data_IF_594359141128
#
_entry.id   IF_594359141128
#
_cell.length_a   1.000
_cell.length_b   1.000
_cell.length_c   1.000
_cell.angle_alpha   90.00
_cell.angle_beta   90.00
_cell.angle_gamma   90.00
#
_symmetry.space_group_name_H-M   'P 1'
#
loop_
_entity.id
_entity.type
_entity.pdbx_description
1 polymer ?
#
# COMPACT_ATOMS: atom_id res chain seq x y z
N UNK A 1 12.85 -17.21 16.92
CA UNK A 1 12.76 -16.35 18.45
C UNK A 1 11.42 -15.41 17.65
N UNK A 2 10.27 -15.26 18.05
CA UNK A 2 9.21 -14.18 17.58
C UNK A 2 9.59 -12.98 17.86
N UNK A 3 9.48 -11.97 17.00
CA UNK A 3 10.15 -10.55 17.03
C UNK A 3 9.20 -10.12 18.18
N UNK A 4 10.19 -9.42 19.18
CA UNK A 4 9.78 -8.62 20.45
C UNK A 4 8.83 -7.34 20.07
N UNK A 5 9.78 -6.89 18.90
CA UNK A 5 9.20 -5.12 18.20
C UNK A 5 9.36 -4.74 16.69
N UNK A 6 8.79 -4.24 16.04
CA UNK A 6 9.30 -3.99 14.49
C UNK A 6 8.54 -3.06 14.16
N UNK A 7 9.62 -2.06 13.92
CA UNK A 7 9.57 -0.36 13.60
C UNK A 7 9.17 -0.74 12.07
N UNK A 8 8.25 0.24 11.15
CA UNK A 8 7.87 -0.30 9.97
C UNK A 8 7.60 1.29 9.56
N UNK A 9 8.87 1.35 8.08
CA UNK A 9 8.64 2.32 7.53
C UNK A 9 7.39 2.54 6.00
N UNK A 10 6.54 3.81 6.17
CA UNK A 10 5.67 3.04 5.06
C UNK A 10 3.84 4.59 5.15
N UNK A 11 3.82 4.65 4.08
CA UNK A 11 2.33 4.87 3.99
C UNK A 11 1.06 3.65 4.03
N UNK A 12 0.14 3.89 4.85
CA UNK A 12 -0.91 3.18 4.33
C UNK A 12 -1.74 3.21 3.29
N UNK A 13 -1.40 3.98 2.52
CA UNK A 13 -2.12 4.19 1.27
C UNK A 13 -1.20 3.18 0.50
N UNK A 14 0.06 2.51 0.87
CA UNK A 14 0.64 1.35 -0.02
C UNK A 14 0.38 0.39 0.18
N UNK A 15 -0.52 -0.70 -0.82
CA UNK A 15 -0.69 -1.90 -0.68
C UNK A 15 0.59 -3.19 0.02
N UNK A 16 1.85 -2.93 -0.25
CA UNK A 16 2.78 -3.31 0.15
C UNK A 16 2.93 -3.13 1.87
N UNK A 17 2.67 -1.99 2.16
CA UNK A 17 2.83 -1.55 3.69
C UNK A 17 2.23 -2.03 4.07
N UNK A 18 0.63 -1.60 3.88
CA UNK A 18 -1.02 -2.51 4.43
C UNK A 18 -0.72 -4.15 4.70
N UNK A 19 -0.10 -4.98 3.49
CA UNK A 19 -0.01 -6.32 3.38
C UNK A 19 1.06 -6.59 4.58
N UNK A 20 2.12 -5.68 4.78
CA UNK A 20 2.87 -6.01 6.22
C UNK A 20 2.57 -5.57 7.50
N UNK A 21 1.45 -4.28 7.58
CA UNK A 21 0.62 -4.14 8.98
C UNK A 21 -0.42 -5.05 9.03
N UNK A 22 -1.34 -6.00 8.44
CA UNK A 22 -1.82 -6.63 8.46
C UNK A 22 -1.15 -7.91 9.13
N UNK A 23 -0.67 -8.27 8.75
CA UNK A 23 0.69 -9.54 8.72
C UNK A 23 0.83 -9.56 10.46
N UNK A 24 1.50 -7.99 11.21
CA UNK A 24 1.81 -7.64 12.13
C UNK A 24 0.46 -7.48 13.22
N UNK A 25 -0.33 -7.19 13.02
CA UNK A 25 -1.79 -7.07 13.45
C UNK A 25 -2.10 -8.59 13.37
N UNK A 26 -2.47 -9.25 12.89
CA UNK A 26 -2.58 -10.96 13.00
C UNK A 26 -1.90 -11.55 13.86
N UNK A 27 -0.91 -11.25 13.93
CA UNK A 27 0.39 -11.72 14.77
C UNK A 27 0.79 -11.66 16.17
N UNK A 28 -0.45 -10.35 16.46
CA UNK A 28 -0.23 -9.47 17.24
C UNK A 28 1.06 -9.15 17.78
N UNK A 29 2.08 -8.72 16.89
CA UNK A 29 3.16 -8.31 17.23
C UNK A 29 2.97 -6.62 17.17
N UNK A 30 4.02 -6.38 18.09
CA UNK A 30 3.63 -4.59 18.38
C UNK A 30 4.68 -3.91 17.60
N UNK A 31 4.23 -3.34 16.82
CA UNK A 31 4.82 -2.55 15.72
C UNK A 31 4.60 -0.90 16.49
N UNK A 32 5.65 0.26 15.25
CA UNK A 32 5.64 1.30 15.35
C UNK A 32 5.70 1.51 13.63
N UNK A 33 4.96 2.68 13.01
CA UNK A 33 4.85 3.11 12.21
C UNK A 33 4.85 4.23 11.61
N UNK A 34 6.44 4.73 10.83
CA UNK A 34 6.70 5.91 10.77
C UNK A 34 6.44 6.58 8.96
N UNK A 35 5.70 7.66 8.59
CA UNK A 35 5.30 7.98 7.30
C UNK A 35 6.46 8.33 6.06
N UNK A 36 7.88 9.00 6.57
CA UNK A 36 8.88 9.31 6.37
C UNK A 36 10.13 7.88 6.56
N UNK A 37 11.10 7.96 5.74
CA UNK A 37 11.67 6.42 5.79
C UNK A 37 13.14 7.15 7.28
N UNK A 38 13.46 6.47 8.25
CA UNK A 38 15.27 7.34 8.47
C UNK A 38 15.90 7.65 7.29
N UNK A 39 16.77 9.17 7.65
CA UNK A 39 17.90 9.34 7.08
C UNK A 39 18.69 8.17 6.66
N UNK A 40 18.96 6.67 7.42
CA UNK A 40 19.84 5.37 6.23
C UNK A 40 18.97 4.87 5.23
N UNK A 41 17.64 4.81 5.58
CA UNK A 41 16.82 4.19 4.33
C UNK A 41 16.54 4.93 3.45
N UNK A 42 16.49 6.65 3.58
CA UNK A 42 15.81 7.33 2.63
C UNK A 42 17.23 7.44 1.54
N UNK A 43 18.62 7.32 2.30
CA UNK A 43 19.83 7.65 1.61
C UNK A 43 20.14 6.16 0.24
N UNK A 44 20.15 5.43 1.15
CA UNK A 44 20.31 3.80 0.37
C UNK A 44 18.73 3.86 -0.41
N UNK A 45 17.93 4.12 -0.59
CA UNK A 45 17.14 3.69 -1.48
C UNK A 45 15.97 4.38 -1.31
N UNK A 46 15.42 5.78 -1.06
CA UNK A 46 14.52 6.79 -1.67
C UNK A 46 13.94 6.20 -0.51
N UNK A 47 12.35 6.52 -0.89
CA UNK A 47 10.96 6.35 -0.20
C UNK A 47 10.78 5.01 -0.58
N UNK A 48 11.08 3.86 -0.89
CA UNK A 48 10.78 3.08 -1.39
C UNK A 48 10.66 2.45 0.00
N UNK A 49 9.11 1.41 -0.16
CA UNK A 49 8.15 0.98 0.90
C UNK A 49 7.66 -0.48 0.57
N UNK A 50 7.17 -1.22 1.83
CA UNK A 50 7.99 -1.24 3.20
C UNK A 50 9.13 -1.34 3.15
N UNK A 51 9.54 -0.56 4.46
CA UNK A 51 10.97 -0.94 4.86
C UNK A 51 10.65 -0.96 6.50
N UNK A 52 11.43 -2.26 7.39
CA UNK A 52 11.38 -3.30 8.55
C UNK A 52 12.67 -3.05 9.48
N UNK A 53 12.44 -2.63 10.38
CA UNK A 53 13.52 -2.96 11.50
C UNK A 53 13.13 -4.22 12.81
N UNK A 54 13.81 -4.72 12.53
CA UNK A 54 13.43 -6.31 13.92
C UNK A 54 13.90 -5.77 15.31
N UNK A 55 13.25 -5.61 16.09
CA UNK A 55 14.07 -5.67 17.35
C UNK A 55 15.49 -4.85 17.29
N UNK A 56 15.52 -3.57 16.83
CA UNK A 56 16.48 -2.95 16.53
C UNK A 56 17.38 -3.22 15.45
N UNK A 57 17.46 -4.11 14.60
CA UNK A 57 18.18 -4.41 13.90
C UNK A 57 18.30 -4.08 12.42
N UNK A 58 19.61 -4.31 11.24
CA UNK A 58 19.14 -3.68 10.11
C UNK A 58 17.63 -3.22 9.97
N UNK A 59 17.65 -2.54 8.43
CA UNK A 59 16.35 -2.26 7.94
C UNK A 59 16.54 -2.94 6.77
N UNK A 60 14.88 -4.27 6.52
CA UNK A 60 14.96 -5.09 5.52
C UNK A 60 13.83 -4.42 4.32
N UNK A 61 13.81 -4.34 3.05
CA UNK A 61 12.88 -4.40 2.29
C UNK A 61 12.28 -5.55 1.80
N UNK A 62 11.45 -5.75 1.13
CA UNK A 62 10.58 -6.72 0.45
C UNK A 62 9.46 -7.45 1.46
N UNK A 63 8.43 -6.97 0.81
CA UNK A 63 7.03 -7.11 1.73
C UNK A 63 7.08 -8.75 1.80
N UNK A 64 7.37 -9.38 0.66
CA UNK A 64 6.80 -10.70 0.56
C UNK A 64 7.72 -11.26 1.54
N UNK A 65 9.48 -11.03 1.83
CA UNK A 65 10.52 -11.94 2.49
C UNK A 65 10.04 -11.53 4.35
N UNK A 66 9.23 -10.16 4.54
CA UNK A 66 9.05 -9.81 5.97
C UNK A 66 7.85 -10.40 6.08
N UNK A 67 7.19 -11.17 5.12
CA UNK A 67 5.75 -12.15 5.39
C UNK A 67 6.12 -13.17 5.73
N UNK A 68 7.24 -13.80 5.32
CA UNK A 68 7.33 -14.61 5.29
C UNK A 68 8.46 -15.40 6.59
N UNK A 69 9.04 -14.31 6.83
CA UNK A 69 9.95 -14.00 8.21
C UNK A 69 9.30 -14.61 9.10
N UNK A 70 7.74 -13.94 9.26
CA UNK A 70 6.56 -13.54 10.13
C UNK A 70 6.05 -14.86 9.88
N UNK A 71 6.46 -16.03 9.19
CA UNK A 71 5.19 -17.71 9.02
C UNK A 71 4.04 -17.47 8.29
N UNK A 72 4.22 -16.49 7.41
CA UNK A 72 2.98 -16.72 6.69
C UNK A 72 3.68 -17.35 5.44
N UNK A 73 2.78 -18.26 4.74
CA UNK A 73 3.30 -19.43 3.72
C UNK A 73 3.48 -18.61 2.57
N UNK A 74 4.78 -19.04 1.91
CA UNK A 74 5.05 -18.19 0.51
C UNK A 74 3.77 -18.60 -0.48
N UNK A 75 4.17 -17.81 -1.70
CA UNK A 75 3.31 -17.36 -3.05
C UNK A 75 3.56 -19.00 -3.88
N UNK A 76 2.32 -19.02 -4.27
CA UNK A 76 2.35 -20.04 -5.75
C UNK A 76 2.98 -19.51 -6.72
N UNK A 77 3.04 -19.98 -8.02
CA UNK A 77 3.56 -20.18 -9.24
C UNK A 77 2.53 -19.00 -10.32
N UNK A 78 2.65 -18.06 -10.23
CA UNK A 78 1.74 -16.65 -11.16
C UNK A 78 1.05 -15.94 -10.27
N UNK A 79 1.17 -16.24 -8.70
CA UNK A 79 0.41 -15.08 -7.49
C UNK A 79 0.54 -13.69 -8.41
N UNK A 80 2.22 -13.46 -7.96
CA UNK A 80 2.46 -12.15 -8.88
C UNK A 80 2.04 -11.37 -10.13
N UNK A 81 1.61 -12.17 -10.93
CA UNK A 81 1.23 -11.46 -12.20
C UNK A 81 0.05 -11.44 -12.03
N UNK A 82 -1.00 -12.25 -11.12
CA UNK A 82 -2.36 -11.73 -10.47
C UNK A 82 -2.60 -11.00 -9.87
N UNK A 83 -1.69 -10.76 -8.56
CA UNK A 83 -1.68 -9.59 -8.02
C UNK A 83 -0.91 -8.20 -8.35
N UNK A 84 -0.33 -8.49 -9.61
CA UNK A 84 -0.16 -7.01 -10.26
C UNK A 84 -1.05 -6.40 -11.12
N UNK A 85 -2.22 -7.49 -11.46
CA UNK A 85 -3.31 -7.31 -12.22
C UNK A 85 -4.30 -6.48 -11.35
N UNK A 86 -4.74 -6.93 -9.81
CA UNK A 86 -5.24 -6.27 -8.97
C UNK A 86 -4.87 -4.96 -8.63
N UNK A 87 -3.70 -4.89 -8.81
CA UNK A 87 -2.91 -3.32 -8.37
C UNK A 87 -3.24 -2.37 -9.58
N UNK A 88 -3.34 -2.92 -10.61
CA UNK A 88 -2.96 -1.46 -12.10
C UNK A 88 -4.14 -0.81 -11.62
N UNK A 89 -5.48 -0.95 -11.08
CA UNK A 89 -6.19 0.30 -10.77
C UNK A 89 -5.38 1.34 -10.07
N UNK A 90 -4.56 0.66 -9.17
CA UNK A 90 -3.77 1.83 -8.90
C UNK A 90 -3.39 3.30 -9.09
N UNK A 91 -2.76 3.35 -10.54
CA UNK A 91 -2.93 4.57 -11.68
C UNK A 91 -3.70 5.58 -11.55
N UNK A 92 -4.51 4.87 -11.29
CA UNK A 92 -6.58 5.61 -11.58
C UNK A 92 -6.41 7.05 -10.21
N UNK A 93 -5.81 6.66 -9.17
CA UNK A 93 -5.32 6.93 -7.92
C UNK A 93 -4.90 8.93 -8.55
N UNK A 94 -4.20 9.23 -9.35
CA UNK A 94 -3.82 10.46 -10.54
C UNK A 94 -4.33 10.94 -10.98
N UNK A 95 -5.39 10.49 -11.38
CA UNK A 95 -6.65 11.08 -11.69
C UNK A 95 -7.30 12.60 -11.25
N UNK A 96 -6.58 12.62 -9.94
CA UNK A 96 -7.11 13.92 -9.35
C UNK A 96 -5.66 14.23 -8.69
N UNK A 97 -4.91 15.20 -9.11
CA UNK A 97 -4.41 15.61 -8.29
C UNK A 97 -4.42 15.98 -6.70
N UNK A 98 -5.46 16.89 -6.86
CA UNK A 98 -6.06 17.45 -5.51
C UNK A 98 -6.11 16.43 -4.32
N UNK A 99 -7.03 15.49 -4.97
CA UNK A 99 -7.87 13.74 -4.36
C UNK A 99 -6.10 13.37 -3.64
N UNK A 100 -5.35 13.38 -4.19
CA UNK A 100 -3.99 12.52 -3.91
C UNK A 100 -2.90 13.35 -2.87
N UNK A 101 -3.69 14.38 -3.27
CA UNK A 101 -2.71 14.93 -1.93
C UNK A 101 -3.40 14.98 -1.18
N UNK A 102 -4.62 15.61 -0.90
CA UNK A 102 -5.48 15.68 -0.11
C UNK A 102 -5.74 14.22 1.04
N UNK A 103 -5.85 12.89 0.66
CA UNK A 103 -5.46 12.05 1.11
C UNK A 103 -4.60 11.43 2.01
N UNK A 104 -4.06 11.78 1.09
CA UNK A 104 -2.06 11.84 2.03
C UNK A 104 -2.08 12.38 3.49
N UNK A 105 -2.91 13.65 3.43
CA UNK A 105 -2.54 15.05 4.04
C UNK A 105 -3.62 14.42 5.18
N UNK A 106 -4.34 13.42 5.09
CA UNK A 106 -5.27 12.69 6.40
C UNK A 106 -4.35 11.40 7.07
N UNK A 107 -3.50 11.07 6.50
CA UNK A 107 -2.60 9.71 7.28
C UNK A 107 -1.71 10.78 8.59
N UNK A 108 -2.33 9.79 9.75
CA UNK A 108 -2.10 10.33 10.79
C UNK A 108 -0.45 9.41 11.42
N UNK A 109 0.53 10.52 11.54
CA UNK A 109 1.43 9.74 13.12
C UNK A 109 0.95 9.47 14.06
N UNK A 110 1.23 8.46 14.44
CA UNK A 110 0.87 7.84 15.37
C UNK A 110 1.78 7.73 16.65
N UNK A 111 3.23 8.18 16.56
CA UNK A 111 4.06 7.87 17.87
C UNK A 111 4.77 9.24 17.52
N UNK A 112 5.25 9.24 19.33
CA UNK A 112 6.43 10.97 18.65
C UNK A 112 5.85 11.98 19.44
N UNK A 113 6.67 12.62 19.85
CA UNK A 113 6.39 14.20 20.30
C UNK A 113 5.84 15.08 18.87
N UNK A 114 4.86 15.86 19.43
CA UNK A 114 3.93 17.06 18.31
C UNK A 114 4.92 17.06 17.15
N UNK A 115 6.48 17.80 17.21
CA UNK A 115 7.25 18.63 16.79
C UNK A 115 7.73 17.59 15.88
N UNK A 116 8.10 16.44 16.22
CA UNK A 116 8.39 15.47 15.18
C UNK A 116 7.73 14.44 14.31
N UNK A 117 6.13 14.64 14.80
CA UNK A 117 4.94 13.90 13.99
C UNK A 117 5.01 15.00 12.68
N UNK A 118 5.18 16.50 13.27
CA UNK A 118 4.99 17.95 12.27
C UNK A 118 6.17 17.77 11.31
N UNK A 119 7.15 17.79 11.64
CA UNK A 119 8.30 17.21 10.63
C UNK A 119 8.16 16.48 9.75
N UNK A 120 7.63 14.91 10.52
CA UNK A 120 7.74 13.76 9.19
C UNK A 120 6.47 13.97 8.46
N UNK A 121 5.13 14.69 8.72
CA UNK A 121 3.95 15.36 7.80
C UNK A 121 4.68 16.26 7.00
N UNK A 122 5.54 16.99 7.25
CA UNK A 122 5.83 18.23 6.60
C UNK A 122 6.71 17.20 5.33
N UNK A 123 7.90 16.72 5.62
CA UNK A 123 9.09 15.54 4.80
C UNK A 123 8.08 14.50 4.12
N UNK A 124 6.97 13.87 4.52
CA UNK A 124 6.46 13.31 3.53
C UNK A 124 5.34 13.70 2.08
N UNK A 125 5.42 15.34 2.29
CA UNK A 125 5.19 16.01 1.13
C UNK A 125 6.37 15.28 -0.20
N UNK A 126 7.38 15.07 0.29
CA UNK A 126 8.29 14.48 -1.34
C UNK A 126 7.78 13.01 -1.20
N UNK A 127 7.74 11.75 -0.42
CA UNK A 127 6.82 10.69 -0.69
C UNK A 127 5.70 10.87 -1.49
N UNK A 128 4.89 11.77 -1.54
CA UNK A 128 3.53 11.95 -2.21
C UNK A 128 3.74 12.03 -3.12
N UNK A 129 4.65 13.29 -3.78
CA UNK A 129 5.13 14.00 -4.76
C UNK A 129 6.27 12.46 -6.06
N UNK A 130 6.96 11.54 -5.01
CA UNK A 130 7.41 10.22 -5.81
C UNK A 130 6.42 9.77 -6.19
N UNK A 131 5.56 9.47 -5.50
CA UNK A 131 4.33 8.43 -5.40
C UNK A 131 3.68 8.98 -7.10
N UNK A 132 3.36 10.34 -6.79
CA UNK A 132 2.29 11.21 -7.74
C UNK A 132 3.33 10.96 -8.95
N UNK A 133 4.70 11.43 -9.43
CA UNK A 133 5.56 11.24 -10.61
C UNK A 133 5.47 10.02 -11.15
N UNK A 134 5.66 8.85 -10.35
CA UNK A 134 6.10 7.19 -10.43
C UNK A 134 4.76 6.99 -11.09
N UNK A 135 3.33 6.75 -10.60
CA UNK A 135 1.92 6.23 -10.74
C UNK A 135 1.63 7.27 -12.33
N UNK A 136 2.07 8.38 -12.48
CA UNK A 136 1.64 9.12 -13.57
C UNK A 136 2.69 8.95 -14.76
N UNK A 137 3.91 8.55 -14.19
CA UNK A 137 4.92 7.86 -15.48
C UNK A 137 4.22 6.22 -16.16
N UNK A 138 3.88 5.43 -15.05
CA UNK A 138 3.32 4.04 -15.31
C UNK A 138 2.23 4.69 -16.15
N UNK A 139 0.83 5.05 -15.49
CA UNK A 139 -0.17 5.38 -16.05
C UNK A 139 0.19 6.04 -17.35
N UNK A 140 1.21 7.03 -18.00
CA UNK A 140 1.43 6.98 -19.25
C UNK A 140 2.11 6.39 -20.05
N UNK A 141 2.84 4.88 -19.20
CA UNK A 141 3.37 3.85 -20.29
C UNK A 141 2.25 2.71 -20.55
N UNK A 142 1.28 2.62 -19.48
CA UNK A 142 0.64 1.44 -19.69
C UNK A 142 -1.13 1.68 -19.68
N UNK A 143 -1.25 2.91 -19.57
CA UNK A 143 -2.62 3.40 -19.72
C UNK A 143 -3.34 3.18 -18.52
N UNK A 144 -4.31 3.45 -17.71
CA UNK A 144 -5.25 4.04 -16.96
C UNK A 144 -6.04 2.69 -17.10
N UNK A 145 -6.23 1.95 -15.60
CA UNK A 145 -7.29 0.76 -15.76
C UNK A 145 -8.72 1.23 -16.60
N UNK A 146 -9.68 0.73 -17.63
CA UNK A 146 -10.69 0.59 -17.33
C UNK A 146 -11.12 -0.28 -16.34
N UNK A 147 -12.88 0.10 -16.19
CA UNK A 147 -13.91 -0.98 -15.16
C UNK A 147 -13.46 -2.65 -15.66
N UNK A 148 -13.74 -2.89 -17.41
CA UNK A 148 -13.77 -3.60 -17.78
C UNK A 148 -12.27 -4.41 -17.63
N UNK A 149 -10.79 -3.72 -17.39
CA UNK A 149 -10.17 -3.96 -17.31
C UNK A 149 -9.40 -4.68 -15.91
N UNK A 150 -10.72 -4.35 -15.08
CA UNK A 150 -10.52 -4.04 -13.66
C UNK A 150 -11.08 -5.46 -13.20
N UNK A 151 -12.59 -5.76 -13.50
CA UNK A 151 -13.55 -6.72 -13.59
C UNK A 151 -12.59 -8.25 -14.19
N UNK A 152 -12.10 -7.84 -15.22
CA UNK A 152 -11.37 -9.03 -16.06
C UNK A 152 -10.40 -9.48 -14.77
N UNK A 153 -9.45 -8.44 -14.23
CA UNK A 153 -8.75 -8.83 -13.03
C UNK A 153 -9.25 -9.58 -12.05
N UNK A 154 -10.17 -8.55 -11.49
CA UNK A 154 -10.70 -9.90 -10.18
C UNK A 154 -11.62 -11.27 -10.79
N UNK A 155 -11.94 -11.24 -11.83
CA UNK A 155 -12.53 -12.34 -12.34
C UNK A 155 -11.50 -13.54 -12.25
N UNK A 156 -10.73 -13.62 -12.03
CA UNK A 156 -9.13 -14.46 -12.04
C UNK A 156 -9.44 -15.01 -10.24
N UNK A 157 -9.64 -14.09 -9.75
CA UNK A 157 -9.80 -14.00 -7.96
C UNK A 157 -10.79 -15.11 -7.50
N UNK A 158 -12.03 -14.72 -8.74
CA UNK A 158 -13.55 -15.12 -8.00
C UNK A 158 -13.24 -16.45 -8.33
N UNK A 159 -12.38 -17.04 -9.51
CA UNK A 159 -12.22 -18.45 -10.22
C UNK A 159 -11.49 -19.33 -8.90
N UNK A 160 -10.14 -18.72 -8.86
CA UNK A 160 -9.82 -19.13 -7.60
C UNK A 160 -10.65 -19.28 -6.07
N UNK A 161 -11.28 -18.29 -6.01
CA UNK A 161 -11.51 -18.65 -4.44
C UNK A 161 -13.02 -19.69 -4.83
N UNK A 162 -13.40 -20.09 -5.92
CA UNK A 162 -14.24 -20.60 -6.28
C UNK A 162 -14.03 -22.17 -5.87
N UNK A 163 -12.63 -22.13 -6.87
CA UNK A 163 -11.40 -23.68 -6.85
C UNK A 163 -11.41 -24.28 -5.48
N UNK A 164 -10.79 -23.25 -4.46
CA UNK A 164 -10.34 -23.05 -3.20
C UNK A 164 -11.58 -23.94 -1.95
N UNK A 165 -12.60 -23.27 -2.80
CA UNK A 165 -13.71 -23.12 -1.88
C UNK A 165 -13.89 -23.24 -0.15
N UNK A 166 -13.23 -22.46 0.31
CA UNK A 166 -12.87 -22.11 1.59
C UNK A 166 -13.03 -20.16 1.88
N UNK A 167 -13.16 -19.91 2.95
CA UNK A 167 -12.96 -18.42 3.42
C UNK A 167 -11.54 -17.76 3.11
N UNK A 168 -10.33 -18.41 3.07
CA UNK A 168 -9.57 -17.68 2.36
C UNK A 168 -8.72 -18.33 1.45
N UNK A 169 -8.08 -17.43 0.97
CA UNK A 169 -7.07 -18.28 -0.16
C UNK A 169 -6.31 -18.84 0.02
N UNK A 170 -5.65 -19.09 1.47
CA UNK A 170 -4.93 -19.74 2.39
C UNK A 170 -5.84 -21.22 2.87
N UNK A 171 -7.09 -21.38 2.96
CA UNK A 171 -7.73 -22.27 3.05
C UNK A 171 -8.91 -21.55 4.17
N UNK A 172 -8.60 -22.11 5.66
CA UNK A 172 -9.04 -22.08 6.30
C UNK A 172 -8.85 -20.13 7.46
N UNK A 173 -7.46 -20.26 7.15
CA UNK A 173 -6.78 -19.17 7.50
C UNK A 173 -5.98 -18.28 6.47
N UNK A 174 -6.06 -17.34 6.54
CA UNK A 174 -5.29 -16.60 5.35
C UNK A 174 -3.56 -16.37 5.33
N UNK A 175 -3.25 -16.61 4.14
CA UNK A 175 -2.18 -16.84 3.65
C UNK A 175 -1.08 -15.37 3.20
N UNK A 176 0.00 -15.72 2.70
CA UNK A 176 0.64 -14.06 2.58
C UNK A 176 0.04 -13.47 1.41
N UNK A 177 -1.01 -14.57 0.35
CA UNK A 177 -1.63 -13.83 -0.91
C UNK A 177 -3.11 -12.76 -0.55
N UNK A 178 -3.06 -13.59 0.56
CA UNK A 178 -4.91 -12.76 1.21
C UNK A 178 -4.06 -11.52 1.35
N UNK A 179 -3.04 -11.81 2.11
CA UNK A 179 -2.35 -9.80 3.30
C UNK A 179 -2.09 -9.12 1.71
N UNK A 180 -1.58 -9.80 0.52
CA UNK A 180 -1.12 -8.77 -0.44
C UNK A 180 -2.78 -8.53 -1.00
N UNK A 181 -3.20 -8.91 -1.23
CA UNK A 181 -4.68 -8.92 -2.31
C UNK A 181 -5.71 -8.03 -1.11
N UNK A 182 -5.51 -8.12 -0.15
CA UNK A 182 -6.42 -7.38 0.77
C UNK A 182 -5.52 -6.05 0.92
N UNK A 183 -4.17 -5.98 1.17
CA UNK A 183 -3.27 -4.68 0.75
C UNK A 183 -3.53 -3.51 -0.26
N UNK A 184 -3.97 -4.54 -1.49
CA UNK A 184 -4.32 -4.12 -3.00
C UNK A 184 -5.88 -3.54 -2.74
N UNK A 185 -6.44 -3.93 -1.84
CA UNK A 185 -7.89 -3.26 -1.96
C UNK A 185 -7.66 -2.32 -0.57
N UNK A 186 -6.97 -2.54 0.52
CA UNK A 186 -6.78 -0.90 1.39
C UNK A 186 -6.65 0.07 0.42
N UNK A 187 -5.69 -0.52 -0.24
CA UNK A 187 -4.55 0.91 -0.83
C UNK A 187 -5.82 1.64 -1.99
N UNK A 188 -6.55 0.87 -2.69
CA UNK A 188 -7.75 1.29 -3.99
C UNK A 188 -8.73 1.81 -2.92
N UNK A 189 -9.33 1.75 -2.03
CA UNK A 189 -10.27 2.16 -0.65
C UNK A 189 -9.78 3.62 0.16
N UNK A 190 -8.39 3.74 0.02
CA UNK A 190 -7.49 4.47 0.72
C UNK A 190 -7.46 6.19 -0.06
N UNK A 191 -7.79 5.70 -1.46
CA UNK A 191 -7.85 7.10 -2.56
C UNK A 191 -8.90 6.37 -3.59
N UNK A 192 -10.15 6.33 -3.09
CA UNK A 192 -10.94 5.92 -4.61
C UNK A 192 -11.19 5.65 -5.75
N UNK A 193 -11.31 4.84 -6.30
CA UNK A 193 -10.60 5.03 -7.37
C UNK A 193 -11.20 3.63 -8.36
N UNK A 194 -11.54 3.42 -9.87
CA UNK A 194 -13.13 2.63 -10.70
C UNK A 194 -13.15 1.09 -9.83
N UNK A 195 -11.72 1.09 -9.95
CA UNK A 195 -11.99 -0.61 -9.29
C UNK A 195 -13.28 -0.74 -7.99
N UNK A 196 -13.41 -0.23 -7.39
CA UNK A 196 -14.13 -0.20 -6.16
C UNK A 196 -15.63 -0.39 -6.39
N UNK A 197 -16.01 0.23 -6.88
CA UNK A 197 -17.49 0.32 -7.88
C UNK A 197 -17.78 -0.66 -8.56
N UNK A 198 -16.29 -1.67 -9.20
CA UNK A 198 -16.66 -2.62 -9.86
C UNK A 198 -16.71 -3.95 -8.76
N UNK A 199 -15.91 -3.98 -7.88
CA UNK A 199 -16.04 -4.79 -6.64
C UNK A 199 -16.96 -5.02 -5.76
N UNK A 200 -17.76 -3.78 -5.92
CA UNK A 200 -19.22 -3.41 -5.51
C UNK A 200 -20.62 -3.93 -5.70
N UNK A 201 -20.43 -3.76 -7.29
CA UNK A 201 -21.50 -4.01 -7.55
C UNK A 201 -21.50 -5.26 -8.79
N UNK A 202 -20.39 -5.90 -9.18
CA UNK A 202 -20.88 -6.27 -10.27
C UNK A 202 -21.04 -8.01 -9.97
N UNK A 203 -22.40 -8.04 -10.65
CA UNK A 203 -22.64 -9.52 -10.13
C UNK A 203 -21.95 -10.57 -10.23
N UNK A 204 -21.22 -10.85 -10.92
CA UNK A 204 -19.97 -11.80 -11.56
C UNK A 204 -18.71 -11.77 -10.38
N UNK A 205 -18.97 -11.34 -9.06
CA UNK A 205 -18.01 -11.54 -8.14
C UNK A 205 -18.46 -11.62 -6.67
N UNK A 206 -19.12 -12.12 -6.25
CA UNK A 206 -19.74 -12.88 -5.44
C UNK A 206 -18.55 -13.50 -3.96
N UNK A 207 -18.09 -14.21 -4.77
CA UNK A 207 -16.86 -14.68 -3.87
C UNK A 207 -15.86 -13.88 -3.04
N UNK A 208 -15.45 -12.67 -4.04
CA UNK A 208 -14.53 -11.64 -4.04
C UNK A 208 -15.05 -11.28 -2.81
N UNK A 209 -16.01 -10.67 -2.95
CA UNK A 209 -17.18 -9.64 -1.90
C UNK A 209 -17.29 -10.52 -1.03
N UNK A 210 -17.69 -12.16 -0.40
CA UNK A 210 -17.86 -12.91 0.44
C UNK A 210 -16.24 -13.07 0.78
N UNK A 211 -15.24 -13.08 0.81
CA UNK A 211 -13.75 -13.23 0.93
C UNK A 211 -13.31 -11.61 1.86
N UNK A 212 -13.89 -10.63 0.90
CA UNK A 212 -13.76 -9.51 1.67
C UNK A 212 -14.50 -9.14 2.75
N UNK A 213 -15.66 -9.35 2.82
CA UNK A 213 -16.30 -9.64 4.30
C UNK A 213 -15.88 -10.13 5.03
N UNK A 214 -14.90 -11.65 5.21
CA UNK A 214 -14.14 -12.07 5.91
C UNK A 214 -13.51 -11.53 6.13
N UNK A 215 -12.17 -10.98 5.58
CA UNK A 215 -11.40 -10.03 5.66
C UNK A 215 -11.47 -8.65 6.84
N UNK A 216 -12.52 -8.16 6.81
CA UNK A 216 -13.05 -7.31 7.51
C UNK A 216 -13.35 -7.53 8.81
N UNK A 217 -13.88 -8.61 9.20
CA UNK A 217 -14.45 -9.51 10.46
C UNK A 217 -13.21 -9.76 11.23
N UNK A 218 -12.32 -9.92 10.40
CA UNK A 218 -11.09 -10.76 10.94
C UNK A 218 -9.99 -9.65 11.06
N UNK A 219 -10.39 -8.70 11.00
CA UNK A 219 -9.31 -7.40 10.77
C UNK A 219 -10.14 -6.48 11.80
N UNK A 220 -11.31 -6.62 12.71
CA UNK A 220 -12.19 -5.83 12.64
C UNK A 220 -11.97 -4.24 13.57
N UNK A 221 -10.87 -4.43 14.43
CA UNK A 221 -9.64 -3.43 15.56
C UNK A 221 -9.13 -3.32 14.69
N UNK A 222 -8.48 -3.33 13.41
CA UNK A 222 -7.38 -2.49 12.80
C UNK A 222 -7.57 -1.07 12.22
N UNK A 223 -6.66 -0.70 12.97
CA UNK A 223 -6.78 1.10 12.69
C UNK A 223 -6.31 1.55 11.47
N UNK A 224 -6.16 0.65 9.90
CA UNK A 224 -5.74 1.40 9.15
C UNK A 224 -7.07 0.43 8.30
N UNK A 225 -8.07 0.32 8.28
CA UNK A 225 -9.05 -0.38 7.37
C UNK A 225 -9.74 0.43 6.90
N UNK A 226 -9.37 1.00 5.70
CA UNK A 226 -9.95 1.89 4.82
C UNK A 226 -11.01 1.43 3.58
N UNK A 227 -11.26 0.27 3.60
CA UNK A 227 -11.97 -0.85 2.77
C UNK A 227 -13.92 -0.40 3.64
N UNK A 228 -13.64 -0.85 4.93
CA UNK A 228 -14.92 -0.31 5.88
C UNK A 228 -15.91 0.49 5.81
N UNK A 229 -15.65 1.49 4.68
CA UNK A 229 -16.64 2.58 4.33
C UNK A 229 -17.28 2.31 3.24
N UNK A 230 -16.23 1.28 2.18
CA UNK A 230 -16.98 0.93 1.01
C UNK A 230 -17.33 -0.52 0.80
N UNK A 231 -17.14 -1.13 2.05
CA UNK A 231 -17.58 -2.96 2.00
C UNK A 231 -18.33 -3.41 3.12
N UNK A 232 -19.27 -4.15 3.10
CA UNK A 232 -19.83 -4.64 4.40
C UNK A 232 -18.91 -6.10 4.98
N UNK A 233 -18.78 -6.30 6.32
CA UNK A 233 -19.72 -5.22 7.32
C UNK A 233 -18.83 -3.68 7.29
N UNK A 234 -19.93 -2.67 7.48
CA UNK A 234 -19.30 -1.69 7.55
C UNK A 234 -18.14 -1.66 8.76
N UNK A 235 -17.28 -0.92 8.71
CA UNK A 235 -16.15 -0.63 9.87
C UNK A 235 -15.80 0.95 9.96
N UNK A 236 -15.05 1.43 10.95
CA UNK A 236 -15.00 3.04 10.91
C UNK A 236 -13.69 3.02 10.14
N UNK A 237 -13.59 4.41 9.49
CA UNK A 237 -12.82 5.10 8.60
C UNK A 237 -11.51 4.79 9.85
N UNK A 238 -10.51 4.91 9.05
CA UNK A 238 -9.45 5.92 9.95
C UNK A 238 -8.58 7.12 10.51
N UNK A 239 -8.61 6.61 11.50
CA UNK A 239 -8.46 8.24 12.39
C UNK A 239 -7.84 9.19 11.65
N UNK A 240 -8.12 10.18 11.24
CA UNK A 240 -7.53 11.49 10.45
C UNK A 240 -6.38 11.80 10.93
N UNK A 241 -5.72 12.49 10.72
CA UNK A 241 -4.48 13.65 10.96
C UNK A 241 -4.95 14.43 11.50
N UNK A 242 -4.57 14.76 13.13
CA UNK A 242 -5.35 16.22 13.43
C UNK A 242 -4.63 17.45 12.43
N UNK A 243 -5.19 18.57 12.75
CA UNK A 243 -5.17 20.05 11.92
C UNK A 243 -3.99 19.87 11.82
N UNK A 244 -3.17 20.31 12.35
CA UNK A 244 -1.43 20.87 12.90
C UNK A 244 -0.87 19.49 11.86
N UNK A 245 -1.04 18.04 11.89
CA UNK A 245 -0.36 17.81 10.96
C UNK A 245 -0.45 17.75 9.57
N UNK A 246 -1.72 18.25 9.42
CA UNK A 246 -2.31 18.77 8.09
C UNK A 246 -1.59 19.94 7.42
N UNK A 247 -1.86 20.89 8.58
CA UNK A 247 -0.83 22.13 8.02
C UNK A 247 0.36 22.19 7.64
N UNK A 248 0.74 21.36 8.66
CA UNK A 248 2.35 20.75 8.16
C UNK A 248 2.70 19.98 6.96
N UNK A 249 1.94 19.15 6.71
CA UNK A 249 2.02 18.20 5.33
C UNK A 249 1.67 19.44 4.00
N UNK A 250 0.67 20.57 3.88
CA UNK A 250 0.44 21.10 3.03
C UNK A 250 1.91 22.32 3.09
N UNK A 251 2.65 22.71 4.28
CA UNK A 251 3.73 23.49 4.16
C UNK A 251 4.54 22.80 3.63
N UNK A 252 4.55 21.51 3.70
CA UNK A 252 6.08 20.60 2.96
C UNK A 252 5.50 20.78 2.08
N UNK A 253 4.70 20.36 1.42
CA UNK A 253 3.70 20.70 0.09
C UNK A 253 4.11 21.32 -0.86
N UNK A 254 3.72 23.17 -0.68
CA UNK A 254 4.21 24.22 -1.35
C UNK A 254 5.88 24.19 -1.28
N UNK A 255 6.93 23.45 0.34
CA UNK A 255 8.24 23.60 0.18
C UNK A 255 8.66 22.65 -1.15
N UNK A 256 7.85 21.78 -1.13
CA UNK A 256 8.78 20.10 -2.34
C UNK A 256 8.53 20.72 -3.76
N UNK A 257 7.09 21.34 -3.80
CA UNK A 257 7.11 22.02 -5.31
C UNK A 257 7.38 23.55 -5.56
N UNK A 258 7.95 24.29 -4.14
CA UNK A 258 9.14 25.17 -5.08
C UNK A 258 10.48 24.98 -4.91
N UNK A 259 10.59 23.48 -4.66
CA UNK A 259 11.76 22.83 -4.78
C UNK A 259 11.79 22.24 -5.98
N UNK A 260 11.06 21.74 -6.92
CA UNK A 260 11.06 21.16 -7.69
C UNK A 260 12.18 21.30 -8.67
N UNK A 261 13.25 22.12 -9.30
CA UNK A 261 14.27 22.17 -9.85
C UNK A 261 15.54 21.01 -8.72
N UNK A 262 15.47 20.75 -7.54
CA UNK A 262 15.66 19.52 -6.60
C UNK A 262 14.95 18.38 -6.59
N UNK A 263 14.01 18.44 -6.37
CA UNK A 263 12.64 17.22 -6.05
C UNK A 263 12.93 15.98 -7.11
N UNK A 264 12.87 16.56 -8.54
CA UNK A 264 12.59 16.25 -9.35
C UNK A 264 13.41 15.28 -10.21
N UNK A 265 14.47 16.00 -10.00
CA UNK A 265 16.03 14.97 -9.99
C UNK A 265 16.16 14.22 -9.41
N UNK A 266 16.05 14.21 -7.73
CA UNK A 266 16.23 13.50 -7.06
C UNK A 266 15.21 12.28 -6.89
N UNK A 267 14.01 12.53 -7.42
CA UNK A 267 13.02 11.74 -8.04
C UNK A 267 13.44 10.69 -8.79
N UNK A 268 13.85 11.21 -9.80
CA UNK A 268 14.85 10.71 -10.92
C UNK A 268 15.78 9.81 -10.98
N UNK A 269 16.79 10.20 -9.95
CA UNK A 269 18.01 9.63 -9.34
C UNK A 269 17.43 8.09 -8.77
N UNK A 270 16.25 8.59 -7.64
CA UNK A 270 15.69 7.35 -6.74
C UNK A 270 15.46 6.28 -7.96
N UNK A 271 14.24 6.86 -8.64
CA UNK A 271 13.67 5.87 -9.62
C UNK A 271 14.29 5.13 -10.56
N UNK A 272 15.16 5.55 -10.71
CA UNK A 272 16.96 4.77 -11.75
C UNK A 272 16.74 3.42 -10.99
N UNK A 273 17.44 3.84 -9.91
CA UNK A 273 18.24 2.95 -8.78
C UNK A 273 17.46 1.96 -7.96
N UNK A 274 16.40 2.13 -8.37
CA UNK A 274 15.09 0.71 -7.48
C UNK A 274 14.94 0.52 -8.94
N UNK A 275 15.03 0.86 -10.27
CA UNK A 275 14.62 -0.14 -11.26
C UNK A 275 15.92 -0.65 -11.76
N UNK A 276 17.42 -0.40 -11.83
CA UNK A 276 18.84 -1.18 -11.65
C UNK A 276 18.81 -2.39 -11.17
N UNK A 277 18.45 -2.01 -9.63
CA UNK A 277 18.12 -2.92 -8.70
C UNK A 277 17.32 -3.96 -8.47
N UNK A 278 16.56 -3.81 -9.69
CA UNK A 278 15.08 -5.42 -9.63
C UNK A 278 14.00 -4.98 -8.93
N UNK A 279 13.87 -3.95 -8.06
CA UNK A 279 13.32 -4.08 -6.63
C UNK A 279 11.81 -2.76 -7.03
N UNK A 280 11.68 -2.50 -8.63
CA UNK A 280 9.87 -2.23 -9.17
C UNK A 280 10.10 -3.29 -10.10
N UNK A 281 9.03 -4.31 -9.27
CA UNK A 281 8.08 -5.29 -10.18
C UNK A 281 7.59 -4.86 -11.67
N UNK A 282 8.10 -3.91 -12.24
CA UNK A 282 7.99 -3.56 -13.16
C UNK A 282 8.35 -5.01 -14.28
N UNK A 283 7.48 -5.11 -15.74
CA UNK A 283 7.62 -6.39 -16.13
C UNK A 283 9.09 -5.66 -16.77
N UNK A 284 9.97 -6.16 -17.03
CA UNK A 284 11.38 -5.75 -18.20
C UNK A 284 11.08 -5.90 -19.32
N UNK A 285 10.98 -5.15 -19.82
CA UNK A 285 11.08 -5.15 -21.38
C UNK A 285 11.67 -6.17 -22.27
N UNK A 286 11.65 -7.48 -22.48
CA UNK A 286 12.03 -8.36 -23.49
C UNK A 286 12.47 -7.76 -24.55
N UNK A 287 13.70 -7.28 -24.80
CA UNK A 287 13.96 -6.88 -26.21
C UNK A 287 13.51 -7.64 -27.13
N UNK A 288 12.33 -7.98 -28.13
CA UNK A 288 12.32 -8.64 -29.09
C UNK A 288 13.88 -8.06 -30.24
#
# INVERSE_FOLDING_TARGET
MAPQFIRVYGGDHSPWVQAVLLGLHLKEIPHDVVTFPPLSVFLRSGVLMPVVSIDGGPWHHDSTRILEELGFSGKARGDDRMLAGALRGGTNRTDSAWTFWRRWSLVREHRGRVPARMLRSALRSFTVLYFYLTLELVGRRFGHSAEDDMRRSWQRWEARLAEIGREFLGGDEPNLVDLQLFGALQCHCSIPVPPIAVLQTDPSLPRVRAWIASMQRLFEDYPHMYSGVDFEPPLPAPTAAPLHERVSFWLGSVVTILAFPVTVPLWYCYMRHVRSSGKLGLPSRRRS
#
